data_IF_505317123282
#
_entry.id   IF_505317123282
#
_cell.length_a   1.000
_cell.length_b   1.000
_cell.length_c   1.000
_cell.angle_alpha   90.00
_cell.angle_beta   90.00
_cell.angle_gamma   90.00
#
_symmetry.space_group_name_H-M   'P 1'
#
loop_
_entity.id
_entity.type
_entity.pdbx_description
1 polymer ?
#
# COMPACT_ATOMS: atom_id res chain seq x y z
N UNK A 1 -5.11 -20.09 38.46
CA UNK A 1 -5.20 -18.61 39.11
C UNK A 1 -6.12 -18.89 40.28
N UNK A 2 -5.27 -18.12 41.53
CA UNK A 2 -6.06 -17.86 42.58
C UNK A 2 -6.69 -16.34 42.56
N UNK A 3 -7.11 -16.09 43.22
CA UNK A 3 -7.83 -14.46 43.51
C UNK A 3 -7.26 -14.36 44.78
N UNK A 4 -6.56 -12.97 45.40
CA UNK A 4 -5.76 -12.69 46.39
C UNK A 4 -7.07 -11.60 46.73
N UNK A 5 -7.06 -10.49 46.12
CA UNK A 5 -7.62 -9.26 46.67
C UNK A 5 -8.24 -8.72 45.12
N UNK A 6 -9.86 -7.76 45.54
CA UNK A 6 -10.00 -7.18 44.57
C UNK A 6 -10.42 -5.56 45.30
N UNK A 7 -10.38 -4.80 44.47
CA UNK A 7 -10.56 -3.71 44.86
C UNK A 7 -11.89 -2.62 43.74
N UNK A 8 -12.48 -2.56 44.60
CA UNK A 8 -13.70 -2.04 42.75
C UNK A 8 -14.15 -0.68 43.17
N UNK A 9 -14.36 0.15 42.16
CA UNK A 9 -15.04 0.81 41.76
C UNK A 9 -16.48 1.11 40.66
N UNK A 10 -17.50 0.38 41.37
CA UNK A 10 -18.16 -0.30 40.12
C UNK A 10 -19.74 -0.64 40.57
N UNK A 11 -20.52 -0.20 39.70
CA UNK A 11 -21.98 0.07 40.17
C UNK A 11 -22.55 0.64 41.67
N UNK A 12 -22.40 -0.74 42.48
CA UNK A 12 -22.92 0.30 43.93
C UNK A 12 -21.40 -0.08 45.02
N UNK A 13 -20.20 -0.80 44.39
CA UNK A 13 -19.13 -0.88 44.99
C UNK A 13 -17.97 1.24 45.18
N UNK A 14 -17.98 1.29 45.91
CA UNK A 14 -17.00 2.79 45.98
C UNK A 14 -15.57 2.36 46.76
N UNK A 15 -14.86 2.03 46.13
CA UNK A 15 -13.36 2.31 46.43
C UNK A 15 -13.49 0.62 47.45
N UNK A 16 -14.50 -0.29 47.49
CA UNK A 16 -14.54 -1.21 48.11
C UNK A 16 -13.13 -2.30 48.06
N UNK A 17 -12.99 -3.08 49.31
CA UNK A 17 -11.94 -4.10 48.32
C UNK A 17 -12.39 -5.28 49.19
N UNK A 18 -12.34 -6.52 48.87
CA UNK A 18 -12.70 -8.21 49.29
C UNK A 18 -11.58 -8.82 49.27
N UNK A 19 -11.30 -9.05 50.18
CA UNK A 19 -9.95 -10.42 50.56
C UNK A 19 -10.09 -11.51 50.13
N UNK A 20 -9.61 -12.43 49.66
CA UNK A 20 -9.98 -13.86 49.52
C UNK A 20 -9.10 -14.66 50.28
N UNK A 21 -9.34 -15.85 50.68
CA UNK A 21 -8.71 -16.97 51.10
C UNK A 21 -8.41 -17.98 50.10
N UNK A 22 -7.41 -19.20 50.93
CA UNK A 22 -7.68 -20.37 50.22
C UNK A 22 -8.64 -21.09 50.13
N UNK A 23 -9.66 -21.64 49.55
CA UNK A 23 -10.31 -22.91 48.98
C UNK A 23 -11.62 -21.82 49.15
N UNK A 24 -12.24 -22.40 50.01
CA UNK A 24 -14.22 -22.09 50.02
C UNK A 24 -14.38 -20.38 50.52
N UNK A 25 -14.22 -19.35 49.78
CA UNK A 25 -15.08 -18.09 50.02
C UNK A 25 -16.47 -18.16 49.99
N UNK A 26 -17.13 -17.54 50.77
CA UNK A 26 -18.14 -17.93 51.24
C UNK A 26 -18.89 -16.38 51.97
N UNK A 27 -19.90 -15.49 50.77
CA UNK A 27 -19.60 -13.99 50.86
C UNK A 27 -21.29 -13.94 51.65
N UNK A 28 -21.14 -13.45 52.73
CA UNK A 28 -22.90 -13.47 53.48
C UNK A 28 -23.27 -11.81 53.62
N UNK A 29 -24.16 -11.29 52.60
CA UNK A 29 -24.60 -9.72 53.01
C UNK A 29 -25.83 -10.01 52.80
N UNK A 30 -26.44 -8.41 53.10
CA UNK A 30 -27.97 -8.78 52.84
C UNK A 30 -28.04 -8.68 51.64
N UNK A 31 -29.50 -8.11 51.30
CA UNK A 31 -30.13 -8.06 49.66
C UNK A 31 -29.68 -6.82 49.15
N UNK A 32 -29.22 -6.41 47.89
CA UNK A 32 -28.98 -4.91 47.44
C UNK A 32 -27.07 -4.85 48.20
N UNK A 33 -26.66 -5.86 49.15
CA UNK A 33 -25.31 -5.09 49.68
C UNK A 33 -24.25 -5.06 48.38
N UNK A 34 -24.43 -5.91 47.21
CA UNK A 34 -23.62 -5.88 46.11
C UNK A 34 -23.05 -7.38 45.75
N UNK A 35 -23.53 -8.32 46.14
CA UNK A 35 -23.25 -9.58 46.33
C UNK A 35 -22.89 -9.81 44.90
N UNK A 36 -23.87 -9.93 44.07
CA UNK A 36 -23.82 -9.57 42.09
C UNK A 36 -23.56 -8.72 41.55
N UNK A 37 -22.81 -7.64 41.93
CA UNK A 37 -22.19 -6.43 41.66
C UNK A 37 -20.15 -7.14 41.55
N UNK A 38 -20.22 -7.77 43.01
CA UNK A 38 -18.83 -7.84 42.91
C UNK A 38 -18.46 -9.18 41.98
N UNK A 39 -19.62 -10.18 41.95
CA UNK A 39 -19.13 -11.12 40.36
C UNK A 39 -19.44 -10.16 39.22
N UNK A 40 -19.69 -9.82 38.51
CA UNK A 40 -20.01 -8.75 37.42
C UNK A 40 -18.86 -8.28 37.78
N UNK A 41 -18.30 -7.55 38.41
CA UNK A 41 -16.88 -6.68 38.35
C UNK A 41 -15.73 -7.97 38.26
N UNK A 42 -15.73 -8.94 38.45
CA UNK A 42 -14.82 -9.81 38.59
C UNK A 42 -14.49 -10.42 37.15
N UNK A 43 -15.86 -10.26 36.38
CA UNK A 43 -16.33 -10.97 34.72
C UNK A 43 -15.75 -9.75 34.31
N UNK A 44 -15.61 -8.72 34.69
CA UNK A 44 -15.87 -7.35 33.65
C UNK A 44 -14.03 -6.90 34.01
N UNK A 45 -13.52 -7.19 34.79
CA UNK A 45 -12.25 -7.32 35.12
C UNK A 45 -11.13 -8.04 34.46
N UNK A 46 -11.85 -9.48 33.82
CA UNK A 46 -11.02 -10.57 32.98
C UNK A 46 -11.47 -10.70 31.78
N UNK A 47 -12.57 -10.30 31.81
CA UNK A 47 -12.84 -9.69 29.70
C UNK A 47 -13.52 -8.73 29.32
N UNK A 48 -13.41 -7.66 30.22
CA UNK A 48 -13.98 -5.96 30.08
C UNK A 48 -15.55 -6.08 29.74
N UNK A 49 -15.92 -5.14 29.12
CA UNK A 49 -17.46 -4.51 29.00
C UNK A 49 -17.56 -4.44 27.42
N UNK A 50 -18.40 -5.11 27.23
CA UNK A 50 -19.05 -4.89 25.73
C UNK A 50 -19.62 -3.43 25.75
N UNK A 51 -18.92 -2.62 25.14
CA UNK A 51 -19.57 -1.04 25.23
C UNK A 51 -20.50 -0.96 23.39
N UNK A 52 -20.62 -2.45 22.82
CA UNK A 52 -21.28 -1.99 21.55
C UNK A 52 -22.85 -2.67 21.89
N UNK A 53 -23.13 -2.98 23.07
CA UNK A 53 -24.27 -3.52 23.83
C UNK A 53 -25.31 -2.64 23.85
N UNK A 54 -26.46 -2.36 23.32
CA UNK A 54 -27.64 -1.47 23.13
C UNK A 54 -28.34 -1.76 24.27
N UNK A 55 -29.06 -0.78 24.77
CA UNK A 55 -29.92 -1.60 25.54
C UNK A 55 -31.67 -1.72 25.00
N UNK A 56 -31.88 -2.96 25.09
CA UNK A 56 -33.06 -3.63 24.51
C UNK A 56 -33.94 -3.33 25.99
N UNK A 57 -35.41 -3.92 25.48
CA UNK A 57 -36.89 -3.15 25.85
C UNK A 57 -36.26 -4.20 27.66
N UNK A 58 -36.42 -3.73 28.71
CA UNK A 58 -36.10 -4.38 30.17
C UNK A 58 -34.77 -5.08 30.77
N UNK A 59 -34.18 -4.73 29.61
CA UNK A 59 -32.31 -5.49 29.51
C UNK A 59 -31.43 -4.15 29.27
N UNK A 60 -30.66 -3.81 30.51
CA UNK A 60 -29.73 -2.79 30.76
C UNK A 60 -28.63 -2.84 30.10
N UNK A 61 -27.52 -2.31 29.41
CA UNK A 61 -26.08 -2.90 28.96
C UNK A 61 -25.63 -3.14 30.15
N UNK A 62 -24.24 -3.81 30.54
CA UNK A 62 -23.82 -4.02 31.66
C UNK A 62 -23.26 -2.31 31.77
N UNK A 63 -22.75 -1.51 31.19
CA UNK A 63 -22.47 -0.44 31.07
C UNK A 63 -22.77 0.71 31.81
N UNK A 64 -24.12 0.67 31.18
CA UNK A 64 -25.19 1.18 32.21
C UNK A 64 -25.92 0.76 33.38
N UNK A 65 -25.69 -0.29 33.41
CA UNK A 65 -26.30 -1.25 34.81
C UNK A 65 -25.45 -1.16 36.14
N UNK A 66 -23.72 -0.90 35.69
CA UNK A 66 -22.83 -0.74 36.59
C UNK A 66 -22.42 0.03 36.75
N UNK A 67 -22.69 1.11 35.84
CA UNK A 67 -21.85 2.88 36.31
C UNK A 67 -22.30 3.25 38.03
N UNK A 68 -21.21 3.31 38.34
CA UNK A 68 -20.98 4.07 39.81
C UNK A 68 -22.04 4.98 40.11
N UNK A 69 -22.85 4.90 41.37
CA UNK A 69 -23.75 5.32 41.75
C UNK A 69 -23.60 7.08 42.45
N UNK A 70 -21.69 7.04 42.66
CA UNK A 70 -21.43 8.44 42.71
C UNK A 70 -21.04 8.78 41.46
N UNK A 71 -20.95 8.43 40.64
CA UNK A 71 -20.96 9.52 39.26
C UNK A 71 -19.51 9.60 38.88
N UNK A 72 -18.49 8.85 40.03
CA UNK A 72 -16.93 8.65 39.50
C UNK A 72 -16.88 7.02 38.11
N UNK A 73 -15.54 7.85 37.40
CA UNK A 73 -15.57 6.41 36.85
C UNK A 73 -15.05 4.93 37.39
N UNK A 74 -15.53 4.12 36.32
CA UNK A 74 -15.27 2.82 37.06
C UNK A 74 -13.97 2.65 37.08
N UNK A 75 -13.75 1.76 38.35
CA UNK A 75 -11.85 1.55 37.54
C UNK A 75 -11.95 0.12 39.09
N UNK A 76 -10.76 -0.34 38.62
CA UNK A 76 -10.71 -1.82 39.58
C UNK A 76 -9.11 -2.57 39.47
N UNK A 77 -8.92 -3.31 40.83
CA UNK A 77 -8.05 -3.21 40.76
C UNK A 77 -8.06 -5.14 41.32
N UNK A 78 -7.39 -6.03 40.18
CA UNK A 78 -6.73 -7.31 41.34
C UNK A 78 -5.82 -7.90 41.25
N UNK A 79 -5.59 -8.36 42.68
CA UNK A 79 -4.70 -9.30 42.89
C UNK A 79 -4.83 -10.78 43.13
N UNK A 80 -4.29 -11.66 42.02
CA UNK A 80 -4.18 -12.74 41.97
C UNK A 80 -2.70 -13.71 41.75
N UNK A 81 -2.52 -15.16 41.74
CA UNK A 81 -1.97 -16.09 41.78
C UNK A 81 -1.96 -16.69 40.66
N UNK A 82 -0.59 -16.54 39.40
CA UNK A 82 -0.52 -17.23 38.04
C UNK A 82 0.25 -18.31 38.32
N UNK A 83 0.30 -19.50 38.18
CA UNK A 83 1.36 -20.09 37.95
C UNK A 83 2.55 -19.93 38.75
N UNK A 84 2.33 -19.59 39.89
CA UNK A 84 3.50 -19.65 41.06
C UNK A 84 3.98 -17.88 41.26
N UNK A 85 3.41 -17.10 40.17
CA UNK A 85 3.61 -15.48 40.54
C UNK A 85 2.43 -14.83 40.56
N UNK A 86 2.95 -14.11 41.34
CA UNK A 86 1.89 -12.79 41.72
C UNK A 86 1.57 -11.73 40.89
N UNK A 87 0.64 -11.44 40.33
CA UNK A 87 -0.06 -11.12 39.11
C UNK A 87 -1.01 -9.61 39.54
N UNK A 88 -0.85 -7.88 39.38
CA UNK A 88 -2.11 -7.12 39.45
C UNK A 88 -2.28 -6.73 38.40
N UNK A 89 -3.88 -6.70 38.52
CA UNK A 89 -4.17 -6.07 36.79
C UNK A 89 -5.00 -5.20 37.34
N UNK A 90 -5.10 -3.87 36.26
CA UNK A 90 -5.82 -2.75 36.74
C UNK A 90 -6.66 -2.57 35.54
N UNK A 91 -7.81 -2.12 35.70
CA UNK A 91 -8.72 -1.18 34.92
C UNK A 91 -8.80 -0.09 34.98
N UNK A 92 -8.85 0.74 34.05
CA UNK A 92 -10.16 2.52 34.50
C UNK A 92 -10.38 2.47 33.33
N UNK A 93 -11.54 3.83 33.48
CA UNK A 93 -11.86 4.04 32.38
C UNK A 93 -11.53 5.58 31.94
N UNK A 94 -12.03 5.43 30.59
CA UNK A 94 -11.79 6.57 29.52
C UNK A 94 -12.91 7.55 29.30
N UNK A 95 -13.28 8.51 28.82
CA UNK A 95 -14.49 9.46 28.53
C UNK A 95 -16.04 8.13 28.10
N UNK A 96 -14.92 6.97 27.35
CA UNK A 96 -15.58 6.71 25.69
C UNK A 96 -15.84 5.27 26.04
N UNK A 97 -14.92 4.50 27.16
CA UNK A 97 -14.72 3.03 27.51
C UNK A 97 -14.84 3.04 29.23
N UNK A 98 -15.16 2.46 29.56
CA UNK A 98 -15.64 1.60 30.51
C UNK A 98 -14.79 0.87 30.77
N UNK A 99 -13.66 0.78 31.92
CA UNK A 99 -12.95 -0.06 31.97
C UNK A 99 -11.70 -0.60 30.87
N UNK A 100 -11.86 0.55 29.81
CA UNK A 100 -11.09 0.43 28.61
C UNK A 100 -9.65 0.24 28.51
N UNK A 101 -9.29 1.37 29.63
CA UNK A 101 -7.66 1.32 29.73
C UNK A 101 -7.03 -0.22 30.93
N UNK A 102 -6.29 -1.00 30.90
CA UNK A 102 -5.75 -1.80 31.27
C UNK A 102 -4.38 -1.89 31.22
N UNK A 103 -3.98 -2.57 32.20
CA UNK A 103 -2.57 -2.89 32.63
C UNK A 103 -2.48 -3.94 33.59
N UNK A 104 -1.68 -5.11 33.34
CA UNK A 104 -1.31 -6.16 33.86
C UNK A 104 0.33 -6.33 34.57
N UNK A 105 0.34 -6.35 35.61
CA UNK A 105 2.15 -6.21 36.25
C UNK A 105 2.34 -7.50 36.69
N UNK A 106 3.64 -7.70 37.16
CA UNK A 106 3.90 -8.63 38.38
C UNK A 106 4.14 -7.87 39.59
N UNK A 107 3.33 -8.52 40.47
CA UNK A 107 3.11 -7.64 41.76
C UNK A 107 4.43 -7.38 42.11
N UNK A 108 5.22 -7.87 42.29
CA UNK A 108 6.68 -7.52 43.09
C UNK A 108 8.18 -7.30 42.48
N UNK A 109 7.43 -6.99 41.08
CA UNK A 109 8.71 -6.22 39.70
C UNK A 109 7.95 -5.47 39.50
N UNK A 110 6.99 -5.16 39.33
CA UNK A 110 6.44 -3.90 38.36
C UNK A 110 6.46 -4.02 37.13
N UNK A 111 7.34 -5.18 36.57
CA UNK A 111 7.68 -5.40 35.15
C UNK A 111 6.06 -5.93 34.75
N UNK A 112 5.49 -5.35 33.22
CA UNK A 112 4.63 -5.83 32.58
C UNK A 112 4.70 -7.60 32.30
N UNK A 113 3.56 -7.85 32.30
CA UNK A 113 3.22 -9.81 31.60
C UNK A 113 3.36 -9.36 30.12
N UNK A 114 3.98 -10.11 29.82
CA UNK A 114 3.99 -9.63 28.07
C UNK A 114 2.71 -10.76 27.64
N UNK A 115 2.73 -10.55 26.66
CA UNK A 115 1.56 -10.48 25.73
C UNK A 115 0.33 -10.63 26.34
N UNK A 116 -0.28 -10.43 27.47
CA UNK A 116 -1.63 -10.19 28.47
C UNK A 116 -2.14 -8.65 28.12
N UNK A 117 -3.24 -9.02 27.50
CA UNK A 117 -3.86 -7.23 26.84
C UNK A 117 -5.01 -7.16 27.18
N UNK A 118 -6.24 -6.32 27.66
CA UNK A 118 -7.00 -6.03 28.22
C UNK A 118 -8.55 -7.32 27.14
N UNK A 119 -8.25 -7.55 25.97
CA UNK A 119 -8.81 -8.52 24.96
C UNK A 119 -8.89 -9.82 25.45
N UNK A 120 -7.88 -10.37 25.99
CA UNK A 120 -7.28 -11.50 26.33
C UNK A 120 -7.22 -12.13 27.33
N UNK A 121 -7.26 -11.42 28.28
CA UNK A 121 -6.70 -11.35 29.90
C UNK A 121 -7.52 -12.78 30.87
N UNK A 122 -8.81 -12.69 30.32
CA UNK A 122 -9.47 -13.78 31.06
C UNK A 122 -9.04 -14.97 30.33
N UNK A 123 -8.98 -15.02 28.71
CA UNK A 123 -8.85 -16.33 28.40
C UNK A 123 -7.21 -16.51 28.44
N UNK A 124 -6.12 -16.03 28.72
CA UNK A 124 -4.92 -16.39 29.05
C UNK A 124 -5.00 -16.83 31.10
N UNK A 125 -5.77 -16.30 31.37
CA UNK A 125 -5.68 -16.70 33.05
C UNK A 125 -5.99 -18.03 33.20
N UNK A 126 -7.24 -18.17 32.56
CA UNK A 126 -8.17 -19.38 32.53
C UNK A 126 -8.55 -20.58 31.84
N UNK A 127 -7.85 -20.20 30.20
CA UNK A 127 -7.74 -20.97 29.53
C UNK A 127 -9.10 -20.98 28.34
N UNK A 128 -10.46 -20.38 28.96
CA UNK A 128 -11.11 -20.83 28.35
C UNK A 128 -11.88 -18.97 27.89
N UNK A 129 -12.87 -18.68 26.70
CA UNK A 129 -13.37 -17.85 26.51
C UNK A 129 -14.48 -16.85 27.44
N UNK A 130 -15.04 -15.95 27.82
CA UNK A 130 -15.71 -15.25 27.97
C UNK A 130 -16.79 -16.20 28.50
N UNK A 131 -17.87 -16.40 27.01
CA UNK A 131 -19.07 -17.51 26.68
C UNK A 131 -18.73 -18.90 27.40
N UNK A 132 -17.50 -19.66 27.34
CA UNK A 132 -17.64 -20.90 28.48
C UNK A 132 -17.21 -20.41 29.29
N UNK A 133 -16.86 -19.64 29.77
CA UNK A 133 -16.69 -19.31 31.92
C UNK A 133 -18.00 -19.32 31.72
N UNK A 134 -19.03 -18.16 31.06
CA UNK A 134 -19.84 -17.55 32.00
C UNK A 134 -21.07 -19.10 31.74
N UNK A 135 -20.72 -20.02 31.38
CA UNK A 135 -21.90 -20.80 30.74
C UNK A 135 -20.96 -22.32 31.66
N UNK A 136 -20.07 -22.09 32.10
CA UNK A 136 -19.32 -23.30 33.21
C UNK A 136 -18.95 -23.51 34.93
N UNK A 137 -18.47 -21.67 34.80
CA UNK A 137 -17.61 -21.69 35.85
C UNK A 137 -18.42 -20.47 36.47
N UNK A 138 -19.20 -19.11 36.01
CA UNK A 138 -20.19 -18.47 36.53
C UNK A 138 -21.23 -18.63 36.71
N UNK A 139 -21.90 -19.37 37.56
CA UNK A 139 -23.07 -19.30 37.65
C UNK A 139 -24.06 -18.38 38.50
N UNK A 140 -24.84 -18.09 37.93
CA UNK A 140 -25.81 -16.51 38.29
C UNK A 140 -27.63 -17.09 38.28
N UNK A 141 -28.03 -16.48 39.68
CA UNK A 141 -29.26 -17.05 40.10
C UNK A 141 -30.37 -17.05 38.51
N UNK A 142 -30.22 -16.18 37.53
CA UNK A 142 -31.03 -16.08 36.53
C UNK A 142 -30.21 -17.05 35.37
N UNK A 143 -29.01 -17.33 35.29
CA UNK A 143 -28.52 -18.14 34.19
C UNK A 143 -28.98 -19.96 34.06
N UNK A 144 -29.72 -20.03 35.09
CA UNK A 144 -29.36 -22.23 34.71
C UNK A 144 -30.34 -22.88 33.94
N UNK A 145 -31.45 -21.85 32.52
CA UNK A 145 -31.33 -22.45 31.36
C UNK A 145 -30.34 -22.54 30.73
N UNK A 146 -30.70 -24.26 30.58
CA UNK A 146 -29.39 -24.61 29.09
C UNK A 146 -30.26 -24.05 27.70
N UNK A 147 -29.82 -23.12 27.79
CA UNK A 147 -29.68 -22.56 25.95
C UNK A 147 -28.56 -23.04 24.98
N UNK A 148 -28.64 -23.83 23.83
CA UNK A 148 -27.52 -24.42 22.97
C UNK A 148 -26.22 -23.19 22.77
N UNK A 149 -24.85 -23.92 22.87
CA UNK A 149 -23.88 -23.05 22.53
C UNK A 149 -22.62 -23.38 21.82
N UNK A 150 -23.00 -23.16 20.91
CA UNK A 150 -21.95 -23.98 19.66
C UNK A 150 -20.77 -23.77 19.95
N UNK A 151 -19.82 -22.89 20.87
CA UNK A 151 -18.69 -22.81 21.25
C UNK A 151 -18.48 -23.90 22.49
N UNK A 152 -19.47 -24.12 23.35
CA UNK A 152 -19.58 -25.32 24.31
C UNK A 152 -19.68 -26.80 23.51
N UNK A 153 -20.43 -26.41 23.35
CA UNK A 153 -20.48 -27.68 22.05
C UNK A 153 -19.69 -28.53 21.28
N UNK A 154 -18.80 -27.66 20.70
CA UNK A 154 -17.39 -28.05 20.10
C UNK A 154 -16.69 -28.28 20.76
N UNK A 155 -16.26 -27.72 21.92
CA UNK A 155 -15.52 -27.83 23.15
C UNK A 155 -15.86 -29.29 23.19
N UNK A 156 -16.96 -29.91 24.08
CA UNK A 156 -17.22 -30.86 24.73
C UNK A 156 -17.02 -32.04 23.29
N UNK A 157 -17.56 -31.84 22.25
CA UNK A 157 -17.17 -32.66 20.69
C UNK A 157 -15.99 -33.21 20.64
N UNK A 158 -14.90 -32.09 20.69
CA UNK A 158 -12.96 -32.28 20.73
C UNK A 158 -12.74 -33.07 21.67
N UNK A 159 -13.47 -32.94 23.06
CA UNK A 159 -12.89 -33.53 24.06
C UNK A 159 -13.82 -35.07 24.05
N UNK A 160 -14.73 -35.23 23.53
CA UNK A 160 -15.24 -36.20 23.24
C UNK A 160 -14.38 -37.54 22.28
N UNK A 161 -14.51 -36.82 20.97
CA UNK A 161 -13.78 -36.91 19.68
C UNK A 161 -12.27 -37.49 19.78
N UNK A 162 -11.50 -36.41 20.73
CA UNK A 162 -9.81 -36.50 20.59
C UNK A 162 -9.06 -36.87 22.02
N UNK A 163 -10.03 -36.78 22.98
CA UNK A 163 -9.38 -36.69 24.10
C UNK A 163 -8.75 -35.38 24.25
N UNK A 164 -8.60 -34.41 23.82
CA UNK A 164 -7.83 -33.24 24.15
C UNK A 164 -8.67 -31.63 23.09
N UNK A 165 -9.13 -30.83 24.80
CA UNK A 165 -9.88 -30.17 23.87
C UNK A 165 -9.06 -28.70 23.30
N UNK A 166 -7.90 -28.62 22.75
CA UNK A 166 -6.99 -27.78 22.05
C UNK A 166 -7.01 -28.80 20.66
N UNK A 167 -7.42 -29.80 20.27
CA UNK A 167 -7.75 -30.74 19.41
C UNK A 167 -8.69 -30.28 18.59
N UNK A 168 -9.52 -29.94 18.02
CA UNK A 168 -10.44 -29.63 17.21
C UNK A 168 -10.56 -29.47 15.97
N UNK A 169 -11.28 -30.93 15.12
CA UNK A 169 -11.79 -30.56 13.48
C UNK A 169 -12.17 -29.63 13.23
N UNK A 170 -13.02 -29.45 13.69
CA UNK A 170 -13.47 -27.95 13.20
C UNK A 170 -12.63 -27.18 12.82
N UNK A 171 -11.70 -26.58 13.94
CA UNK A 171 -10.60 -25.99 14.18
C UNK A 171 -9.39 -26.31 12.69
N UNK A 172 -9.34 -27.40 12.97
CA UNK A 172 -8.27 -27.62 11.31
C UNK A 172 -9.04 -27.48 10.25
N UNK A 173 -10.40 -27.65 10.16
CA UNK A 173 -11.23 -27.76 9.11
C UNK A 173 -11.19 -26.10 8.65
N UNK A 174 -11.57 -25.01 9.69
CA UNK A 174 -11.94 -23.62 9.60
C UNK A 174 -10.13 -23.29 9.33
N UNK A 175 -8.91 -23.57 9.01
CA UNK A 175 -7.90 -22.88 9.31
C UNK A 175 -7.79 -23.69 7.80
N UNK A 176 -8.00 -24.78 7.12
CA UNK A 176 -8.23 -25.21 5.94
C UNK A 176 -8.63 -24.34 4.81
N UNK A 177 -9.97 -24.45 5.39
CA UNK A 177 -10.91 -23.20 4.28
C UNK A 177 -10.17 -21.58 4.24
N UNK A 178 -10.06 -21.07 5.89
CA UNK A 178 -9.28 -20.01 5.24
C UNK A 178 -7.77 -20.10 4.46
N UNK A 179 -7.14 -21.27 4.83
CA UNK A 179 -5.77 -21.55 3.58
C UNK A 179 -6.06 -20.80 2.15
N UNK A 180 -7.74 -22.30 2.03
CA UNK A 180 -7.85 -22.43 0.49
C UNK A 180 -7.80 -21.08 0.06
N UNK A 181 -8.91 -20.35 0.90
CA UNK A 181 -9.51 -19.35 0.12
C UNK A 181 -8.23 -18.04 0.10
N UNK A 182 -7.18 -18.03 0.97
CA UNK A 182 -6.25 -17.19 0.67
C UNK A 182 -5.49 -17.78 -0.49
N UNK A 183 -5.16 -18.58 -0.60
CA UNK A 183 -4.58 -19.64 -2.20
C UNK A 183 -5.67 -19.17 -3.29
N UNK A 184 -7.15 -19.18 -3.65
CA UNK A 184 -8.10 -18.89 -4.05
C UNK A 184 -9.52 -18.77 -4.35
N UNK A 185 -9.96 -18.11 -4.21
CA UNK A 185 -11.46 -17.26 -3.67
C UNK A 185 -11.78 -16.70 -4.76
N UNK A 186 -12.85 -17.73 -5.56
CA UNK A 186 -13.14 -17.27 -6.58
C UNK A 186 -12.04 -16.44 -7.73
N UNK A 187 -12.34 -15.07 -7.47
CA UNK A 187 -11.21 -13.85 -8.50
C UNK A 187 -10.38 -13.25 -7.47
N UNK A 188 -10.52 -13.86 -6.26
CA UNK A 188 -9.48 -12.55 -5.32
C UNK A 188 -8.37 -14.11 -5.19
N UNK A 189 -7.14 -13.51 -4.11
CA UNK A 189 -5.53 -14.63 -3.68
C UNK A 189 -4.59 -14.58 -4.73
N UNK A 190 -4.00 -15.61 -3.88
CA UNK A 190 -2.66 -15.42 -4.54
C UNK A 190 -2.45 -15.90 -6.13
N UNK A 191 -3.58 -16.99 -6.28
CA UNK A 191 -3.23 -17.55 -7.67
C UNK A 191 -3.82 -16.25 -8.95
N UNK A 192 -5.40 -15.98 -8.30
CA UNK A 192 -5.39 -14.98 -9.41
C UNK A 192 -4.93 -13.60 -9.80
N UNK A 193 -3.88 -13.66 -8.56
CA UNK A 193 -3.46 -12.26 -8.99
C UNK A 193 -1.91 -12.37 -9.61
N UNK A 194 -1.52 -13.68 -9.10
CA UNK A 194 -0.68 -14.14 -10.02
C UNK A 194 -0.63 -13.87 -11.88
N UNK A 195 -1.32 -14.61 -11.78
CA UNK A 195 -2.55 -14.71 -13.05
C UNK A 195 -2.65 -13.75 -13.53
N UNK A 196 -2.85 -12.34 -12.95
CA UNK A 196 -3.16 -11.34 -13.46
C UNK A 196 -2.04 -11.03 -13.62
N UNK A 197 -0.81 -10.63 -13.09
CA UNK A 197 0.52 -10.09 -13.30
C UNK A 197 1.12 -10.58 -14.37
N UNK A 198 0.94 -12.30 -14.67
CA UNK A 198 1.35 -12.80 -15.87
C UNK A 198 0.68 -11.72 -16.68
N UNK A 199 -0.83 -12.32 -16.66
CA UNK A 199 -0.87 -11.36 -18.29
C UNK A 199 -1.12 -10.31 -18.81
N UNK A 200 -0.51 -8.82 -17.61
CA UNK A 200 0.03 -7.79 -17.91
C UNK A 200 1.40 -8.19 -18.18
N UNK A 201 2.29 -9.20 -17.82
CA UNK A 201 2.94 -9.12 -18.58
C UNK A 201 3.61 -9.39 -19.91
N UNK A 202 2.50 -10.53 -20.19
CA UNK A 202 2.56 -10.61 -21.47
C UNK A 202 1.75 -9.82 -22.26
N UNK A 203 1.05 -8.83 -22.11
CA UNK A 203 0.29 -7.69 -22.86
C UNK A 203 1.58 -6.94 -22.94
N UNK A 204 2.14 -6.55 -21.90
CA UNK A 204 3.72 -5.44 -22.39
C UNK A 204 4.59 -6.04 -22.79
N UNK A 205 4.64 -7.35 -23.11
CA UNK A 205 5.65 -8.14 -24.16
C UNK A 205 5.20 -8.22 -25.39
N UNK A 206 3.79 -8.02 -25.49
CA UNK A 206 3.29 -8.15 -27.04
C UNK A 206 3.87 -7.17 -27.62
N UNK A 207 3.20 -5.65 -26.30
CA UNK A 207 3.19 -4.24 -27.10
C UNK A 207 4.77 -3.92 -27.29
N UNK A 208 5.62 -4.14 -26.65
CA UNK A 208 7.45 -3.89 -26.97
C UNK A 208 7.63 -4.79 -28.34
N UNK A 209 7.27 -5.91 -28.59
CA UNK A 209 7.34 -6.63 -30.04
C UNK A 209 7.05 -5.47 -31.11
N UNK A 210 5.91 -5.25 -31.23
CA UNK A 210 5.05 -4.57 -31.87
C UNK A 210 6.12 -3.11 -31.78
N UNK A 211 6.71 -2.49 -31.28
CA UNK A 211 7.45 -1.27 -31.03
C UNK A 211 8.71 -1.92 -31.68
N UNK A 212 9.37 -3.22 -30.92
CA UNK A 212 10.40 -3.30 -31.96
C UNK A 212 10.61 -3.49 -33.54
N UNK A 213 9.53 -4.33 -33.99
CA UNK A 213 9.32 -4.01 -35.17
C UNK A 213 9.12 -2.71 -36.02
N UNK A 214 8.45 -1.92 -35.45
CA UNK A 214 7.98 -0.65 -35.64
C UNK A 214 9.51 0.35 -35.83
N UNK A 215 10.31 0.11 -34.57
CA UNK A 215 11.56 0.55 -34.61
C UNK A 215 12.80 -0.42 -35.96
N UNK A 216 12.59 -1.18 -36.00
CA UNK A 216 13.21 -1.94 -37.35
C UNK A 216 12.95 -0.93 -38.65
N UNK A 217 11.67 -1.58 -38.88
CA UNK A 217 11.44 -0.52 -40.22
C UNK A 217 11.23 1.05 -40.31
N UNK A 218 11.26 1.55 -39.25
CA UNK A 218 11.96 3.01 -38.86
C UNK A 218 13.39 3.47 -39.62
N UNK A 219 14.13 2.24 -39.01
CA UNK A 219 15.57 2.26 -39.01
C UNK A 219 16.11 2.18 -40.37
N UNK A 220 15.67 1.11 -41.10
CA UNK A 220 15.50 0.80 -42.30
C UNK A 220 14.99 1.96 -43.64
N UNK A 221 14.21 3.10 -43.13
CA UNK A 221 13.63 3.53 -43.83
C UNK A 221 14.58 4.93 -43.73
N UNK A 222 15.12 5.24 -42.84
CA UNK A 222 15.99 6.64 -42.46
C UNK A 222 17.79 5.89 -43.25
N UNK A 223 17.72 4.60 -43.12
CA UNK A 223 19.20 4.27 -43.66
C UNK A 223 18.95 4.29 -45.46
N UNK A 224 18.05 4.09 -45.69
CA UNK A 224 17.42 4.37 -47.03
C UNK A 224 17.53 5.93 -47.65
N UNK A 225 16.75 6.78 -46.75
CA UNK A 225 17.16 8.18 -46.95
C UNK A 225 17.99 8.88 -46.30
N UNK A 226 18.97 8.66 -46.10
CA UNK A 226 20.61 8.96 -45.70
C UNK A 226 21.24 8.08 -46.70
N UNK A 227 20.79 7.14 -47.78
CA UNK A 227 21.58 6.62 -48.85
C UNK A 227 21.32 7.72 -49.73
N UNK A 228 19.79 7.74 -49.83
CA UNK A 228 19.07 8.99 -50.89
C UNK A 228 19.90 10.38 -51.23
N UNK A 229 20.09 10.74 -49.92
CA UNK A 229 20.38 11.85 -49.36
C UNK A 229 21.90 12.24 -49.83
N UNK A 230 23.03 10.80 -49.18
CA UNK A 230 24.68 10.73 -50.00
C UNK A 230 24.61 11.11 -51.05
N UNK A 231 23.52 10.19 -52.43
CA UNK A 231 23.63 10.39 -53.41
C UNK A 231 23.55 11.30 -53.61
N UNK A 232 22.66 12.27 -53.90
CA UNK A 232 21.81 13.71 -54.13
C UNK A 232 22.95 15.21 -53.95
N UNK A 233 23.64 14.59 -52.52
CA UNK A 233 24.62 15.27 -52.55
C UNK A 233 25.64 15.55 -53.45
N UNK A 234 26.25 14.14 -53.92
CA UNK A 234 27.34 13.63 -55.06
C UNK A 234 26.78 14.11 -56.37
N UNK A 235 25.75 14.06 -56.56
CA UNK A 235 25.31 14.91 -57.80
C UNK A 235 25.42 15.90 -57.57
N UNK A 236 24.92 16.83 -56.93
CA UNK A 236 24.80 18.01 -56.66
C UNK A 236 26.30 18.86 -56.52
N UNK A 237 26.95 18.01 -56.32
CA UNK A 237 28.62 18.46 -56.30
C UNK A 237 29.21 18.07 -57.69
N UNK A 238 28.75 17.38 -58.49
CA UNK A 238 29.26 16.46 -60.18
C UNK A 238 28.71 17.80 -60.59
N UNK A 239 27.37 18.05 -60.23
CA UNK A 239 26.85 19.15 -61.25
C UNK A 239 27.44 20.97 -61.10
N UNK A 240 27.63 21.09 -59.78
CA UNK A 240 28.16 22.34 -59.59
C UNK A 240 29.90 22.03 -59.91
N UNK A 241 30.68 21.10 -60.03
CA UNK A 241 31.94 21.29 -60.72
C UNK A 241 31.86 20.79 -62.18
N UNK A 242 31.06 20.89 -63.21
CA UNK A 242 30.43 20.82 -64.30
C UNK A 242 29.81 22.33 -64.60
N UNK A 243 29.19 22.64 -63.71
CA UNK A 243 28.67 24.01 -64.23
C UNK A 243 29.86 25.02 -63.60
N UNK A 244 30.98 24.92 -63.48
CA UNK A 244 31.92 25.98 -63.31
C UNK A 244 33.20 25.58 -64.27
N UNK A 245 33.47 24.24 -64.67
CA UNK A 245 33.82 23.81 -65.90
C UNK A 245 33.49 24.58 -67.10
N UNK A 246 32.47 24.48 -67.00
CA UNK A 246 31.30 25.59 -68.31
C UNK A 246 31.68 27.24 -68.29
N UNK A 247 31.17 27.77 -66.99
CA UNK A 247 31.84 28.94 -66.77
C UNK A 247 33.46 29.07 -67.35
N UNK A 248 33.51 28.44 -66.76
CA UNK A 248 35.29 28.60 -66.84
C UNK A 248 35.90 28.31 -68.69
N UNK A 249 34.76 27.85 -69.39
CA UNK A 249 35.06 27.18 -70.89
C UNK A 249 34.82 28.50 -71.52
N UNK A 250 33.35 29.04 -71.05
CA UNK A 250 33.12 30.26 -71.39
C UNK A 250 33.53 31.56 -71.07
N UNK A 251 34.24 31.84 -69.97
CA UNK A 251 35.19 32.87 -69.43
C UNK A 251 36.52 32.66 -70.70
N UNK A 252 37.02 31.46 -71.13
CA UNK A 252 38.47 31.25 -71.84
C UNK A 252 37.84 32.30 -73.32
N UNK A 253 36.58 31.37 -73.78
CA UNK A 253 36.11 31.52 -75.22
C UNK A 253 36.09 33.55 -75.21
N UNK A 254 35.24 33.79 -74.25
CA UNK A 254 35.15 35.15 -74.29
C UNK A 254 36.52 35.71 -74.32
N UNK A 255 37.36 35.61 -73.28
CA UNK A 255 38.85 36.34 -73.48
C UNK A 255 39.82 35.74 -74.70
N UNK A 256 39.50 34.89 -75.32
CA UNK A 256 40.01 34.70 -76.93
C UNK A 256 39.32 35.40 -77.56
N UNK A 257 37.86 36.05 -77.31
CA UNK A 257 37.53 36.64 -78.77
C UNK A 257 37.68 37.92 -78.54
N UNK A 258 37.77 38.14 -77.26
CA UNK A 258 38.15 39.87 -76.45
C UNK A 258 39.63 40.14 -77.28
N UNK A 259 40.51 39.07 -77.20
CA UNK A 259 42.12 39.51 -77.57
C UNK A 259 41.44 39.48 -79.14
N UNK A 260 41.10 38.68 -79.84
CA UNK A 260 41.18 38.67 -81.25
C UNK A 260 40.60 40.04 -82.04
N UNK A 261 39.41 40.36 -81.05
CA UNK A 261 38.57 41.73 -81.49
C UNK A 261 39.95 42.96 -81.47
N UNK A 262 40.37 42.77 -80.09
CA UNK A 262 41.79 43.65 -80.12
C UNK A 262 42.48 43.61 -81.24
N UNK A 263 42.86 42.62 -81.57
CA UNK A 263 44.46 42.70 -82.25
C UNK A 263 43.47 43.12 -83.76
N UNK A 264 42.43 42.44 -84.18
CA UNK A 264 41.56 43.19 -85.53
C UNK A 264 41.86 44.61 -85.28
N UNK A 265 41.37 45.27 -84.16
CA UNK A 265 41.24 46.88 -83.77
C UNK A 265 42.57 47.03 -84.33
N UNK A 266 43.32 46.72 -83.27
CA UNK A 266 45.00 47.08 -83.57
C UNK A 266 45.48 46.69 -85.18
N UNK A 267 44.95 45.85 -85.19
CA UNK A 267 45.57 45.68 -87.05
C UNK A 267 44.72 46.59 -88.12
N UNK A 268 43.40 47.28 -87.91
CA UNK A 268 42.47 47.99 -88.76
C UNK A 268 43.22 49.28 -88.39
N UNK A 269 43.57 49.82 -87.20
CA UNK A 269 44.43 50.60 -86.42
C UNK A 269 45.55 51.10 -87.52
N UNK A 270 46.57 50.01 -87.27
CA UNK A 270 47.76 49.86 -88.24
C UNK A 270 47.56 50.22 -89.38
N UNK A 271 46.42 50.32 -90.13
CA UNK A 271 45.98 50.40 -91.72
C UNK A 271 45.37 51.59 -91.34
N UNK A 272 44.72 52.32 -91.19
CA UNK A 272 44.32 53.36 -90.98
C UNK A 272 45.19 54.70 -90.29
N UNK A 273 46.28 54.10 -89.62
CA UNK A 273 47.59 54.71 -89.74
C UNK A 273 48.34 54.98 -91.19
N UNK A 274 48.29 54.46 -91.96
CA UNK A 274 49.13 54.30 -92.87
C UNK A 274 48.42 54.81 -93.92
N UNK A 275 46.73 55.47 -93.79
CA UNK A 275 46.34 55.95 -94.63
C UNK A 275 47.15 57.58 -94.83
N UNK A 276 46.63 58.31 -96.05
CA UNK A 276 47.16 59.30 -96.10
C UNK A 276 45.94 60.40 -95.10
N UNK A 277 46.46 61.23 -94.60
CA UNK A 277 45.87 61.66 -93.99
C UNK A 277 44.46 62.53 -94.69
N UNK A 278 43.56 63.05 -94.54
CA UNK A 278 43.06 63.74 -95.40
C UNK A 278 43.16 65.12 -96.24
N UNK A 279 43.92 66.09 -95.26
CA UNK A 279 44.83 66.56 -95.54
C UNK A 279 45.86 66.57 -96.93
N UNK A 280 46.53 65.22 -97.18
CA UNK A 280 47.34 64.81 -97.93
C UNK A 280 46.65 64.80 -99.52
N UNK A 281 45.37 63.92 -98.95
CA UNK A 281 43.92 63.84 -100.29
C UNK A 281 43.39 64.66 -101.12
N UNK A 282 43.41 65.69 -100.34
CA UNK A 282 43.11 67.32 -100.81
C UNK A 282 43.83 67.43 -101.73
N UNK A 283 45.44 67.79 -101.17
CA UNK A 283 46.34 68.42 -102.07
C UNK A 283 46.56 67.13 -103.00
N UNK A 284 46.49 65.94 -102.99
CA UNK A 284 46.51 65.49 -104.03
C UNK A 284 45.26 65.36 -105.48
N UNK A 285 44.22 65.77 -104.54
CA UNK A 285 43.29 66.21 -105.50
C UNK A 285 43.06 67.41 -106.22
N UNK A 286 44.11 68.01 -105.40
CA UNK A 286 44.27 69.58 -106.32
C UNK A 286 45.36 69.24 -106.90
N UNK A 287 46.56 68.70 -107.29
CA UNK A 287 47.24 68.18 -108.02
C UNK A 287 46.63 67.21 -109.23
N UNK A 288 45.25 66.67 -109.02
CA UNK A 288 45.14 66.03 -110.33
C UNK A 288 43.94 66.77 -111.10
N UNK A 289 43.91 68.10 -110.97
CA UNK A 289 42.85 68.98 -111.62
C UNK A 289 43.24 69.86 -112.43
#
# INVERSE_FOLDING_TARGET
MKLLRMTATFGRLEQETLSLTEGLNVLQMPNEAGKSTWAEFLLAMLYGIDTSEREKTGVLPVKTKYQPWSGKPMEGVIELEHAGRRITLTRTSTARAPLGVFSAVYTDSGLPVEGMTGANCGETLLGVPKRVYQRSAFVRQAGLGLTPDDELEARLSALVTTGDEAVSFAAADKRLLAWQNRVRHNKTGLIPDAERELAAVDSALAALAGEHEKNLALRAQLQSLQAQQTACEEDLRALRAAQAQRKKAQLYDAKRAAMQAANRENAASAVCARLPREDALAVLSQEAA
#
